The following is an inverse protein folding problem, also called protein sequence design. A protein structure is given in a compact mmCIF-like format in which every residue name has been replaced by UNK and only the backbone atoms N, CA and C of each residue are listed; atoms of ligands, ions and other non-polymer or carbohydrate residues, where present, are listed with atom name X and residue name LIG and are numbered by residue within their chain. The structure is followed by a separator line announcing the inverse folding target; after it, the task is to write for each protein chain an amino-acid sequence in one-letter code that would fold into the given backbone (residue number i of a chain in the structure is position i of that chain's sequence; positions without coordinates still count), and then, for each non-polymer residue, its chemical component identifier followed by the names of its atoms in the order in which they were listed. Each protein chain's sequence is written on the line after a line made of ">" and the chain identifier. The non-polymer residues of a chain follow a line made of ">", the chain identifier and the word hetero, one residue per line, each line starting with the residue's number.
data_IF_032930546419
#
_entry.id   IF_032930546419
#
_cell.length_a   1.000
_cell.length_b   1.000
_cell.length_c   1.000
_cell.angle_alpha   90.00
_cell.angle_beta   90.00
_cell.angle_gamma   90.00
#
_symmetry.space_group_name_H-M   'P 1'
#
loop_
_entity.id
_entity.type
_entity.pdbx_description
1 polymer ?
#
# COMPACT_ATOMS: atom_id res chain seq x y z
N UNK A 1 7.03 -8.24 -7.70
CA UNK A 1 8.74 -8.82 -8.74
C UNK A 1 9.41 -7.92 -8.98
N UNK A 2 10.54 -8.21 -9.42
CA UNK A 2 11.31 -6.79 -9.61
C UNK A 2 12.22 -6.95 -11.06
N UNK A 3 12.66 -6.32 -11.85
CA UNK A 3 13.09 -6.68 -13.24
C UNK A 3 14.66 -6.87 -13.14
N UNK A 4 14.86 -8.42 -14.19
CA UNK A 4 15.76 -9.24 -14.31
C UNK A 4 16.37 -9.26 -15.78
N UNK A 5 17.83 -9.39 -15.78
CA UNK A 5 18.19 -9.66 -17.48
C UNK A 5 18.28 -11.11 -17.35
N UNK A 6 17.73 -11.74 -18.21
CA UNK A 6 17.60 -13.29 -17.92
C UNK A 6 17.49 -13.35 -19.61
N UNK A 7 18.60 -14.63 -20.29
CA UNK A 7 18.74 -14.75 -21.48
C UNK A 7 18.69 -13.60 -23.01
N UNK A 8 19.57 -12.17 -22.13
CA UNK A 8 19.39 -11.27 -23.12
C UNK A 8 18.74 -10.69 -22.98
N UNK A 9 17.24 -10.58 -22.14
CA UNK A 9 15.80 -9.96 -22.63
C UNK A 9 15.83 -9.56 -21.09
N UNK A 10 14.76 -8.56 -20.88
CA UNK A 10 14.22 -8.03 -19.49
C UNK A 10 13.24 -9.18 -19.30
N UNK A 11 13.63 -9.06 -18.37
CA UNK A 11 12.28 -10.35 -17.42
C UNK A 11 11.71 -9.45 -15.92
N UNK A 12 10.43 -9.44 -15.66
CA UNK A 12 9.53 -9.88 -14.62
C UNK A 12 9.75 -10.93 -14.19
N UNK A 13 10.39 -10.94 -12.83
CA UNK A 13 10.33 -11.84 -11.47
C UNK A 13 9.61 -11.79 -11.14
N UNK A 14 8.74 -12.72 -9.87
CA UNK A 14 7.76 -12.41 -9.07
C UNK A 14 8.28 -13.96 -8.50
N UNK A 15 8.15 -13.79 -6.69
CA UNK A 15 8.53 -14.27 -6.04
C UNK A 15 8.33 -15.69 -6.26
N UNK A 16 6.86 -16.19 -6.20
CA UNK A 16 6.58 -17.66 -7.50
C UNK A 16 7.45 -18.18 -8.28
N UNK A 17 8.30 -17.45 -8.93
CA UNK A 17 9.11 -18.29 -9.40
C UNK A 17 10.38 -18.34 -9.09
N UNK A 18 10.78 -18.20 -7.75
CA UNK A 18 12.51 -18.22 -6.90
C UNK A 18 11.70 -19.68 -6.26
N UNK A 19 13.18 -20.32 -6.74
CA UNK A 19 12.96 -21.50 -5.96
C UNK A 19 13.10 -21.12 -4.65
N UNK A 20 12.77 -22.35 -3.39
CA UNK A 20 12.57 -21.74 -2.19
C UNK A 20 13.76 -21.28 -1.51
N UNK A 21 15.10 -22.26 -1.60
CA UNK A 21 16.62 -22.17 -1.05
C UNK A 21 16.84 -20.81 -1.79
N UNK A 22 16.36 -20.04 -2.37
CA UNK A 22 16.83 -18.18 -2.54
C UNK A 22 15.92 -17.40 -2.72
N UNK A 23 14.62 -17.78 -1.82
CA UNK A 23 13.83 -16.79 -1.75
C UNK A 23 13.98 -15.69 -0.84
N UNK A 24 15.32 -16.24 -0.26
CA UNK A 24 15.61 -15.07 1.23
C UNK A 24 16.86 -14.35 0.39
N UNK A 25 17.78 -14.41 -0.43
CA UNK A 25 18.33 -14.15 -1.28
C UNK A 25 17.54 -12.89 -1.91
N UNK A 26 16.20 -13.10 -2.66
CA UNK A 26 15.50 -12.22 -3.39
C UNK A 26 15.09 -11.38 -2.76
N UNK A 27 14.72 -11.64 -1.42
CA UNK A 27 13.65 -10.65 -0.70
C UNK A 27 14.60 -9.35 -0.21
N UNK A 28 16.23 -9.58 -0.20
CA UNK A 28 17.29 -8.75 -0.03
C UNK A 28 17.27 -7.35 -1.53
N UNK A 29 16.65 -6.56 -0.47
CA UNK A 29 16.85 -5.33 -0.98
C UNK A 29 18.70 -4.49 -1.48
N UNK A 30 19.59 -5.58 -0.97
CA UNK A 30 21.23 -4.98 -1.36
C UNK A 30 21.12 -6.17 -2.70
N UNK A 31 20.41 -7.23 -3.09
CA UNK A 31 20.32 -7.59 -4.30
C UNK A 31 19.43 -6.99 -5.17
N UNK A 32 18.29 -6.88 -5.14
CA UNK A 32 17.15 -6.21 -5.74
C UNK A 32 16.71 -4.79 -5.51
N UNK A 33 17.12 -4.00 -5.89
CA UNK A 33 16.89 -2.50 -5.23
C UNK A 33 15.67 -2.08 -6.07
N UNK A 34 15.20 -2.47 -6.85
CA UNK A 34 14.13 -1.89 -7.78
C UNK A 34 12.95 -3.46 -7.46
N UNK A 35 11.40 -3.03 -7.74
CA UNK A 35 10.38 -3.00 -7.74
C UNK A 35 9.82 -3.07 -8.96
N UNK A 36 8.31 -3.75 -9.04
CA UNK A 36 7.36 -2.89 -10.51
C UNK A 36 6.63 -1.89 -9.86
N UNK A 37 6.28 -0.71 -10.47
CA UNK A 37 5.36 -0.03 -10.38
C UNK A 37 3.80 -0.04 -10.70
N UNK A 38 3.70 -1.04 -11.72
CA UNK A 38 3.16 -1.10 -12.91
C UNK A 38 2.46 -0.08 -13.60
N UNK A 39 2.82 0.29 -13.25
CA UNK A 39 2.59 1.54 -14.42
C UNK A 39 3.36 1.12 -15.77
N UNK A 40 2.62 1.06 -16.66
CA UNK A 40 3.21 0.38 -17.88
C UNK A 40 2.96 1.60 -19.89
N UNK A 41 3.80 1.33 -20.43
CA UNK A 41 3.51 2.24 -21.57
C UNK A 41 3.90 1.41 -22.85
N UNK A 42 2.82 1.00 -22.83
CA UNK A 42 3.01 0.12 -24.35
C UNK A 42 2.93 0.18 -25.98
N UNK A 43 3.70 0.25 -26.53
CA UNK A 43 3.07 0.54 -27.92
C UNK A 43 1.90 -0.38 -28.98
N UNK A 44 0.93 0.42 -28.57
CA UNK A 44 -0.02 -0.72 -29.58
C UNK A 44 0.49 -1.73 -30.90
N UNK A 45 1.25 -0.79 -31.32
CA UNK A 45 1.38 -0.96 -32.56
C UNK A 45 2.52 -2.76 -32.41
N UNK A 46 3.35 -3.01 -31.58
CA UNK A 46 3.89 -4.30 -30.97
C UNK A 46 2.91 -5.00 -30.45
N UNK A 47 1.70 -4.71 -29.69
CA UNK A 47 0.89 -5.15 -29.23
C UNK A 47 0.25 -6.42 -29.84
N UNK A 48 -0.29 -5.53 -31.21
CA UNK A 48 -1.01 -5.69 -32.03
C UNK A 48 0.03 -7.13 -33.50
N UNK A 49 1.28 -6.68 -33.36
CA UNK A 49 1.98 -7.80 -34.32
C UNK A 49 2.17 -8.91 -33.17
N UNK A 50 2.71 -8.70 -31.87
CA UNK A 50 2.43 -9.83 -31.21
C UNK A 50 1.71 -10.89 -30.88
N UNK A 51 0.10 -10.19 -30.30
CA UNK A 51 -1.12 -10.98 -30.17
C UNK A 51 -1.48 -11.62 -31.68
N UNK A 52 -1.11 -11.09 -32.85
CA UNK A 52 -1.62 -11.61 -34.24
C UNK A 52 -0.21 -12.96 -34.27
N UNK A 53 0.48 -12.54 -33.93
CA UNK A 53 1.49 -14.09 -33.30
C UNK A 53 1.26 -15.08 -32.43
N UNK A 54 0.59 -15.04 -31.63
CA UNK A 54 0.29 -15.96 -30.30
C UNK A 54 1.91 -15.80 -29.61
N UNK A 55 2.66 -14.66 -29.87
CA UNK A 55 3.98 -14.27 -29.49
C UNK A 55 3.95 -13.72 -28.11
N UNK A 56 3.16 -13.27 -27.34
CA UNK A 56 2.87 -12.78 -26.24
C UNK A 56 3.53 -14.19 -25.20
N UNK A 57 4.55 -13.96 -24.53
CA UNK A 57 4.83 -14.93 -23.51
C UNK A 57 4.48 -14.81 -21.97
N UNK A 58 3.89 -14.90 -21.30
CA UNK A 58 3.71 -14.80 -19.48
C UNK A 58 3.78 -15.96 -18.77
N UNK A 59 4.18 -15.75 -17.48
CA UNK A 59 4.09 -17.16 -16.84
C UNK A 59 3.11 -16.84 -16.29
N UNK A 60 2.42 -18.24 -15.95
CA UNK A 60 1.00 -18.81 -15.40
C UNK A 60 1.89 -18.75 -14.08
N UNK A 61 0.55 -17.91 -13.67
CA UNK A 61 0.45 -17.54 -11.83
C UNK A 61 -0.85 -19.05 -11.59
N UNK A 62 -0.26 -19.86 -10.70
CA UNK A 62 -1.51 -20.76 -9.99
C UNK A 62 -2.09 -20.35 -8.23
N UNK A 63 -3.30 -20.09 -8.96
CA UNK A 63 -3.73 -19.17 -7.43
C UNK A 63 -4.97 -20.34 -6.75
N UNK A 64 -4.30 -21.36 -5.79
CA UNK A 64 -5.29 -22.02 -4.73
C UNK A 64 -6.37 -20.74 -4.14
N UNK A 65 -7.45 -21.29 -4.58
CA UNK A 65 -8.73 -20.85 -3.47
C UNK A 65 -9.46 -21.29 -3.19
N UNK A 66 -10.59 -20.93 -1.94
CA UNK A 66 -11.27 -21.79 -1.33
C UNK A 66 -12.23 -20.87 -1.62
N UNK A 67 -13.39 -21.52 -2.02
CA UNK A 67 -14.92 -20.52 -2.64
C UNK A 67 -15.82 -20.71 -1.28
N UNK A 68 -16.52 -19.65 -1.15
CA UNK A 68 -17.67 -20.11 0.01
C UNK A 68 -18.14 -21.47 -0.03
N UNK A 69 -18.71 -22.13 0.55
CA UNK A 69 -19.12 -23.46 0.86
C UNK A 69 -17.88 -24.32 1.01
N UNK A 70 -16.88 -23.78 0.96
CA UNK A 70 -15.43 -25.30 1.18
C UNK A 70 -14.59 -25.77 0.09
N UNK A 71 -15.35 -25.37 -1.02
CA UNK A 71 -15.03 -25.75 -2.42
C UNK A 71 -13.70 -25.56 -2.72
N UNK A 72 -12.20 -26.06 -2.96
CA UNK A 72 -11.11 -25.64 -2.97
C UNK A 72 -10.73 -25.39 -4.39
N UNK A 73 -10.55 -24.59 -5.39
CA UNK A 73 -10.82 -24.53 -6.78
C UNK A 73 -8.96 -24.09 -7.17
N UNK A 74 -8.28 -24.28 -8.01
CA UNK A 74 -7.16 -23.72 -8.38
C UNK A 74 -7.92 -22.09 -9.52
N UNK A 75 -7.25 -21.37 -9.55
CA UNK A 75 -7.78 -20.09 -10.62
C UNK A 75 -5.99 -19.68 -11.37
N UNK A 76 -6.44 -19.45 -12.17
CA UNK A 76 -4.95 -19.34 -13.56
C UNK A 76 -5.15 -18.18 -13.73
N UNK A 77 -3.75 -17.42 -13.89
CA UNK A 77 -3.93 -15.80 -13.62
C UNK A 77 -2.46 -15.67 -14.61
N UNK A 78 -2.65 -14.66 -15.76
CA UNK A 78 -0.98 -14.02 -15.80
C UNK A 78 -1.06 -12.90 -15.58
N UNK A 79 0.32 -12.02 -15.23
CA UNK A 79 0.81 -10.58 -14.93
C UNK A 79 1.04 -10.15 -16.15
N UNK A 80 0.30 -8.64 -16.47
CA UNK A 80 0.84 -7.71 -17.67
C UNK A 80 2.16 -7.77 -17.88
N UNK A 81 3.17 -7.82 -16.46
CA UNK A 81 3.98 -7.28 -16.55
C UNK A 81 5.29 -8.25 -16.93
N UNK A 82 4.93 -9.43 -17.10
CA UNK A 82 5.64 -10.87 -17.40
C UNK A 82 5.92 -10.60 -18.56
N UNK A 83 4.66 -9.95 -19.45
CA UNK A 83 4.60 -9.74 -20.66
C UNK A 83 6.01 -9.21 -21.87
N UNK A 84 7.10 -8.22 -20.99
CA UNK A 84 8.13 -7.69 -20.96
C UNK A 84 9.27 -8.01 -22.04
N UNK A 85 9.23 -9.24 -21.58
CA UNK A 85 10.38 -10.18 -22.62
C UNK A 85 9.88 -10.65 -23.61
N UNK A 86 8.77 -10.34 -23.62
CA UNK A 86 8.15 -10.58 -25.42
C UNK A 86 8.17 -9.36 -26.25
N UNK A 87 8.75 -7.86 -25.70
CA UNK A 87 8.96 -6.76 -26.28
C UNK A 87 10.57 -6.81 -26.94
N UNK A 88 10.70 -5.96 -27.90
CA UNK A 88 11.79 -5.75 -28.31
C UNK A 88 12.09 -4.28 -27.48
N UNK A 89 13.45 -4.22 -27.30
CA UNK A 89 13.46 -2.74 -26.68
C UNK A 89 12.80 -2.19 -25.85
N UNK A 90 12.59 -3.40 -24.79
CA UNK A 90 11.88 -3.45 -23.59
C UNK A 90 13.16 -2.30 -22.62
N UNK A 91 12.67 -1.23 -21.77
CA UNK A 91 13.14 -0.44 -20.77
C UNK A 91 12.86 -0.51 -19.72
N UNK A 92 13.31 -0.07 -18.39
CA UNK A 92 13.25 -0.13 -17.07
C UNK A 92 13.43 1.41 -17.28
N UNK A 93 12.92 1.94 -16.34
CA UNK A 93 12.75 3.50 -15.75
C UNK A 93 12.34 3.57 -14.30
N UNK A 94 13.41 4.14 -13.36
CA UNK A 94 13.31 4.55 -12.15
C UNK A 94 12.84 5.53 -11.81
N UNK A 95 11.42 5.50 -11.46
CA UNK A 95 10.72 6.95 -10.83
C UNK A 95 10.51 7.06 -9.71
N UNK A 96 10.64 8.46 -9.14
CA UNK A 96 10.09 8.72 -7.76
C UNK A 96 8.67 8.04 -7.35
N UNK A 97 8.81 7.76 -5.70
CA UNK A 97 7.81 7.60 -5.16
C UNK A 97 6.45 7.91 -5.03
N UNK A 98 6.28 9.18 -5.55
CA UNK A 98 5.05 10.06 -5.47
C UNK A 98 4.50 9.58 -6.96
N UNK A 99 5.26 8.69 -8.13
CA UNK A 99 4.27 7.85 -9.10
C UNK A 99 3.84 6.61 -8.68
N UNK A 100 4.23 6.14 -7.29
CA UNK A 100 3.32 5.01 -6.70
C UNK A 100 2.68 5.22 -5.55
N UNK A 101 1.91 5.79 -5.56
CA UNK A 101 1.03 5.83 -4.68
C UNK A 101 -0.65 4.69 -4.14
N UNK A 102 -0.21 3.50 -4.15
CA UNK A 102 -1.35 2.64 -4.07
C UNK A 102 -2.42 3.00 -2.74
N UNK A 103 -3.66 2.97 -3.35
CA UNK A 103 -4.30 3.16 -2.13
C UNK A 103 -4.91 1.43 -2.06
N UNK A 104 -4.85 0.62 -0.76
CA UNK A 104 -5.13 -1.05 -0.81
C UNK A 104 -5.93 -1.05 0.77
N UNK A 105 -5.23 -0.32 1.97
CA UNK A 105 -6.10 -0.24 3.15
C UNK A 105 -6.17 1.19 3.15
N UNK A 106 -7.41 1.09 4.53
CA UNK A 106 -7.75 2.27 5.45
C UNK A 106 -7.07 3.02 5.84
N UNK A 107 -5.36 2.09 6.26
CA UNK A 107 -4.07 3.16 6.57
C UNK A 107 -3.93 3.95 5.50
N UNK A 108 -3.86 3.62 4.12
CA UNK A 108 -3.22 4.23 2.82
C UNK A 108 -4.64 5.48 2.54
N UNK A 109 -5.88 5.11 3.01
CA UNK A 109 -6.72 5.65 2.57
C UNK A 109 -6.83 7.02 3.91
N UNK A 110 -6.75 7.33 4.93
CA UNK A 110 -6.03 8.04 5.91
C UNK A 110 -4.94 8.41 5.38
N UNK A 111 -3.52 8.44 4.81
CA UNK A 111 -2.31 8.84 4.38
C UNK A 111 -3.35 10.01 3.26
N UNK A 112 -3.76 9.73 2.35
CA UNK A 112 -4.34 10.20 0.95
C UNK A 112 -5.29 11.34 1.61
N UNK A 113 -6.06 11.09 2.55
CA UNK A 113 -7.61 11.95 3.09
C UNK A 113 -6.81 12.96 3.83
N UNK A 114 -5.71 13.34 4.26
CA UNK A 114 -5.14 13.84 5.56
C UNK A 114 -4.41 15.33 4.98
N UNK A 115 -4.31 16.20 5.51
CA UNK A 115 -3.61 17.13 5.07
C UNK A 115 -2.02 17.03 4.87
N UNK A 116 -1.38 15.72 4.79
CA UNK A 116 -0.22 15.97 4.00
C UNK A 116 -0.47 15.44 2.31
N UNK A 117 -1.72 15.50 2.08
CA UNK A 117 -1.83 15.85 0.53
C UNK A 117 -2.14 16.84 0.49
N UNK A 118 -2.26 17.72 -0.91
CA UNK A 118 -3.02 18.38 -1.50
C UNK A 118 -3.93 17.54 -2.75
N UNK A 119 -5.24 18.33 -2.96
CA UNK A 119 -5.97 17.97 -4.43
C UNK A 119 -5.76 18.99 -5.45
N UNK A 120 -5.44 18.81 -6.49
CA UNK A 120 -5.66 19.16 -7.00
C UNK A 120 -5.96 18.87 -8.69
N UNK A 121 -7.00 19.64 -9.40
CA UNK A 121 -8.12 19.15 -10.35
C UNK A 121 -7.95 17.32 -10.63
N UNK A 122 -8.22 16.74 -9.69
CA UNK A 122 -7.83 15.01 -9.30
C UNK A 122 -6.73 14.47 -9.01
N UNK A 123 -5.72 15.44 -9.28
CA UNK A 123 -4.28 14.95 -8.62
C UNK A 123 -3.84 15.09 -6.90
N UNK A 124 -3.11 14.57 -6.76
CA UNK A 124 -2.75 14.57 -4.95
C UNK A 124 -1.37 14.71 -5.18
N UNK A 125 -0.80 15.74 -4.92
CA UNK A 125 1.00 16.30 -4.27
C UNK A 125 0.80 16.05 -2.60
N UNK A 126 1.86 15.50 -2.35
CA UNK A 126 2.68 15.87 -1.00
C UNK A 126 2.49 17.17 -0.85
N UNK A 127 1.64 17.49 0.72
CA UNK A 127 2.10 19.05 0.48
C UNK A 127 3.50 19.54 0.78
N UNK A 128 3.66 20.99 0.57
CA UNK A 128 4.70 21.56 0.54
C UNK A 128 5.36 22.27 1.65
N UNK A 129 4.47 21.91 3.23
CA UNK A 129 4.80 22.29 4.52
C UNK A 129 5.49 20.88 4.91
N UNK A 130 4.79 20.06 4.63
CA UNK A 130 5.36 18.80 4.93
C UNK A 130 7.53 18.83 5.15
N UNK A 131 7.80 18.97 6.33
CA UNK A 131 9.17 19.13 6.18
C UNK A 131 9.96 18.02 5.79
N UNK A 132 9.81 16.77 5.75
CA UNK A 132 10.72 15.55 5.34
C UNK A 132 9.77 14.85 4.07
N UNK A 133 10.19 14.77 3.17
CA UNK A 133 9.75 14.24 2.05
C UNK A 133 9.14 12.78 2.23
N UNK A 134 9.63 12.12 3.22
CA UNK A 134 9.39 10.49 3.34
C UNK A 134 8.12 10.75 3.87
N UNK A 135 6.78 9.58 3.27
CA UNK A 135 5.79 9.36 3.39
C UNK A 135 5.68 8.89 5.21
N UNK A 136 4.88 9.25 5.74
CA UNK A 136 5.08 8.71 6.91
C UNK A 136 4.06 7.14 7.59
N UNK A 137 4.47 6.05 8.25
CA UNK A 137 4.22 4.92 8.29
C UNK A 137 2.94 5.05 9.13
N UNK A 138 1.79 4.15 8.59
CA UNK A 138 0.49 4.47 9.41
C UNK A 138 0.06 3.45 8.81
N UNK A 139 -0.10 2.45 10.85
CA UNK A 139 -0.98 0.90 10.34
C UNK A 139 -2.15 1.03 11.38
N UNK A 140 -3.40 1.43 10.78
CA UNK A 140 -4.23 0.93 11.74
C UNK A 140 -4.74 -0.55 11.58
N UNK A 141 -5.43 -1.01 13.00
CA UNK A 141 -5.73 -2.53 13.37
C UNK A 141 -7.24 -2.61 12.83
N UNK A 142 -7.50 -4.04 12.92
CA UNK A 142 -8.94 -4.87 12.21
C UNK A 142 -10.03 -4.19 12.48
N UNK A 143 -10.16 -3.37 13.44
CA UNK A 143 -11.38 -2.61 13.75
C UNK A 143 -11.66 -1.22 12.96
N UNK A 144 -10.37 -1.55 11.83
CA UNK A 144 -10.64 -0.32 10.46
C UNK A 144 -11.13 -0.98 9.43
N UNK A 145 -10.48 -2.15 9.01
CA UNK A 145 -10.05 -2.48 7.90
C UNK A 145 -11.41 -2.41 6.57
N UNK A 146 -12.72 -1.88 7.61
CA UNK A 146 -13.66 -2.34 6.64
C UNK A 146 -14.00 -0.50 6.41
N UNK A 147 -14.49 0.08 5.38
CA UNK A 147 -14.21 1.53 4.92
C UNK A 147 -15.08 2.03 5.88
N UNK A 148 -16.11 1.66 6.14
CA UNK A 148 -17.80 1.75 6.95
C UNK A 148 -16.99 2.36 8.82
N UNK A 149 -16.57 1.08 9.05
CA UNK A 149 -16.05 1.28 10.28
C UNK A 149 -14.62 2.39 10.68
N UNK A 150 -13.92 2.55 9.42
CA UNK A 150 -12.91 3.43 9.50
C UNK A 150 -13.50 5.18 9.77
N UNK A 151 -14.66 5.26 8.72
CA UNK A 151 -15.10 6.43 8.58
C UNK A 151 -15.90 6.71 9.81
N UNK A 152 -16.42 5.98 10.50
CA UNK A 152 -17.14 5.71 11.56
C UNK A 152 -16.67 6.10 12.92
N UNK A 153 -15.35 5.88 12.79
CA UNK A 153 -14.15 6.08 13.96
C UNK A 153 -13.33 7.13 13.80
N UNK A 154 -13.21 8.31 12.82
CA UNK A 154 -12.83 9.09 12.52
C UNK A 154 -13.85 10.66 12.54
N UNK A 155 -14.04 11.13 13.37
CA UNK A 155 -15.55 12.34 13.11
C UNK A 155 -14.44 13.43 12.21
N UNK A 156 -13.64 13.31 12.02
CA UNK A 156 -12.58 14.44 11.02
C UNK A 156 -11.09 13.70 10.93
N UNK A 157 -10.35 13.84 9.69
CA UNK A 157 -9.11 13.40 9.24
C UNK A 157 -8.31 13.96 10.12
N UNK A 158 -7.50 13.46 11.09
CA UNK A 158 -6.72 14.52 12.05
C UNK A 158 -5.50 14.90 11.20
N UNK A 159 -5.00 16.09 11.48
CA UNK A 159 -3.45 16.47 11.60
C UNK A 159 -2.55 15.57 11.35
N UNK A 160 -1.64 15.42 10.73
CA UNK A 160 -0.53 14.05 10.26
C UNK A 160 0.63 14.79 9.83
N UNK A 161 0.77 16.26 9.53
CA UNK A 161 2.12 16.92 8.28
C UNK A 161 2.87 16.83 9.58
N UNK A 162 2.86 16.84 10.51
CA UNK A 162 4.63 16.46 11.64
C UNK A 162 4.21 15.01 11.91
N UNK A 163 3.40 14.04 11.32
CA UNK A 163 3.33 12.58 11.51
C UNK A 163 4.51 11.49 10.87
N UNK A 164 5.52 10.86 11.86
CA UNK A 164 6.39 9.78 11.44
C UNK A 164 5.87 8.67 11.26
N UNK A 165 5.39 7.92 12.52
CA UNK A 165 4.80 6.91 12.71
C UNK A 165 3.80 6.73 13.34
N UNK A 166 2.45 6.47 12.91
CA UNK A 166 1.27 5.85 13.57
C UNK A 166 0.73 4.67 13.72
N UNK A 167 0.32 3.85 14.68
CA UNK A 167 0.09 2.24 14.90
C UNK A 167 -1.34 2.51 15.76
N UNK A 168 -2.76 2.56 15.13
CA UNK A 168 -3.43 2.13 15.89
C UNK A 168 -3.99 0.80 16.57
N UNK A 169 -4.08 0.32 17.45
CA UNK A 169 -5.08 -1.36 17.97
C UNK A 169 -6.18 -1.32 18.69
N UNK A 170 -6.99 -1.98 18.76
CA UNK A 170 -8.20 -2.48 19.11
C UNK A 170 -9.41 -1.34 18.68
N UNK A 171 -10.20 -0.51 20.02
CA UNK A 171 -11.75 -0.35 19.58
C UNK A 171 -11.04 1.33 20.08
N UNK A 172 -10.83 2.13 19.18
CA UNK A 172 -10.33 3.18 18.91
C UNK A 172 -11.10 4.51 18.37
N UNK A 173 -11.37 5.51 18.86
CA UNK A 173 -12.10 6.44 17.73
C UNK A 173 -10.92 7.48 17.99
N UNK A 174 -11.70 8.16 17.36
CA UNK A 174 -10.84 10.02 16.76
C UNK A 174 -12.09 10.95 17.15
N UNK A 175 -12.02 12.47 18.16
CA UNK A 175 -12.61 13.57 17.50
C UNK A 175 -12.17 14.37 16.91
N UNK A 176 -13.38 15.47 16.69
CA UNK A 176 -12.53 16.23 15.37
C UNK A 176 -11.57 17.40 16.08
N UNK A 177 -10.44 17.27 15.07
CA UNK A 177 -9.48 18.64 14.93
C UNK A 177 -8.48 17.82 16.01
N UNK A 178 -8.06 16.62 15.94
CA UNK A 178 -6.82 15.75 16.57
C UNK A 178 -5.91 16.22 15.82
N UNK A 179 -4.54 15.87 16.07
CA UNK A 179 -3.40 16.32 15.97
C UNK A 179 -2.18 15.82 15.95
N UNK A 180 -2.03 14.31 15.01
CA UNK A 180 -1.02 13.41 15.55
C UNK A 180 0.89 13.80 15.20
N UNK A 181 1.36 13.73 15.46
CA UNK A 181 3.25 14.26 15.34
C UNK A 181 3.91 13.14 15.89
N UNK A 182 5.30 13.35 15.38
CA UNK A 182 6.14 12.03 15.27
C UNK A 182 5.69 10.81 15.62
N UNK A 183 5.99 9.95 16.71
CA UNK A 183 5.51 8.98 17.00
C UNK A 183 4.35 8.76 18.01
N UNK A 184 3.61 8.03 17.27
CA UNK A 184 1.87 8.04 18.38
C UNK A 184 1.83 6.52 17.93
N UNK A 185 2.12 6.01 19.05
CA UNK A 185 1.10 4.54 19.40
C UNK A 185 0.00 4.31 20.15
N UNK A 186 -1.67 3.99 19.86
CA UNK A 186 -2.67 3.78 20.37
C UNK A 186 -2.87 2.30 20.45
N UNK A 187 -2.99 1.83 21.82
CA UNK A 187 -3.66 0.34 21.74
C UNK A 187 -4.77 0.17 22.73
N UNK A 188 -5.86 -0.45 22.19
CA UNK A 188 -6.84 -0.61 23.04
C UNK A 188 -6.86 -2.19 23.33
N UNK A 189 -6.88 -2.35 24.65
CA UNK A 189 -6.43 -4.09 24.87
C UNK A 189 -7.95 -4.63 24.53
N UNK A 190 -8.10 -5.98 24.49
CA UNK A 190 -9.49 -6.52 23.98
C UNK A 190 -10.26 -6.37 25.28
N UNK A 191 -11.70 -6.05 25.30
CA UNK A 191 -12.74 -5.24 25.53
C UNK A 191 -12.67 -4.11 26.03
N UNK A 192 -11.19 -3.62 26.03
CA UNK A 192 -11.17 -1.97 26.36
C UNK A 192 -11.58 -0.94 24.83
N UNK A 193 -11.94 0.25 25.58
CA UNK A 193 -11.90 1.13 24.51
C UNK A 193 -11.61 2.44 24.27
N UNK A 194 -10.66 3.29 23.64
CA UNK A 194 -10.34 4.59 23.76
C UNK A 194 -11.16 5.82 22.94
N UNK A 195 -11.63 6.44 23.39
CA UNK A 195 -12.31 7.80 22.98
C UNK A 195 -11.31 8.69 23.01
N UNK A 196 -10.47 8.78 21.62
CA UNK A 196 -9.52 10.18 21.71
C UNK A 196 -10.16 11.57 21.61
N UNK A 197 -10.22 12.12 22.69
CA UNK A 197 -10.86 13.55 22.83
C UNK A 197 -10.53 14.62 21.34
N UNK A 198 -11.76 15.02 21.32
CA UNK A 198 -11.69 16.18 20.49
C UNK A 198 -10.66 17.57 20.18
N UNK A 199 -9.67 18.00 19.48
CA UNK A 199 -8.76 18.88 19.33
C UNK A 199 -7.26 17.92 20.51
N UNK A 200 -7.68 16.75 20.73
CA UNK A 200 -5.70 16.57 21.26
C UNK A 200 -5.08 16.40 20.29
N UNK A 201 -3.88 17.12 21.07
CA UNK A 201 -2.65 16.46 20.34
C UNK A 201 -1.37 16.08 21.14
N UNK A 202 -1.10 14.62 19.80
CA UNK A 202 -0.47 13.76 20.55
C UNK A 202 1.10 13.50 20.09
N UNK A 203 1.68 13.89 20.69
CA UNK A 203 2.76 14.25 20.26
C UNK A 203 4.25 13.21 20.56
N UNK A 204 4.97 12.15 19.86
CA UNK A 204 5.82 11.47 20.42
C UNK A 204 5.02 10.38 21.90
N UNK A 205 4.02 9.66 21.91
CA UNK A 205 2.77 9.37 22.66
C UNK A 205 2.98 7.91 22.19
N UNK A 206 2.74 6.99 23.24
CA UNK A 206 2.11 5.57 23.56
C UNK A 206 1.02 6.40 24.71
N UNK A 207 -0.25 5.48 24.03
CA UNK A 207 -1.45 5.76 24.83
C UNK A 207 -1.96 4.07 24.72
N UNK A 208 -2.32 3.68 25.72
CA UNK A 208 -2.96 2.73 26.07
C UNK A 208 -3.81 2.74 27.93
N UNK A 209 -5.32 1.96 27.41
CA UNK A 209 -5.95 2.06 28.34
C UNK A 209 -7.31 1.99 27.93
N UNK A 210 -8.05 2.22 28.99
CA UNK A 210 -9.61 2.26 28.59
C UNK A 210 -10.54 3.39 29.19
N UNK A 211 -10.63 4.23 28.07
CA UNK A 211 -11.25 5.85 28.01
C UNK A 211 -12.77 5.62 27.46
N UNK A 212 -13.57 6.12 27.84
CA UNK A 212 -14.68 6.07 27.13
C UNK A 212 -15.59 7.92 27.40
N UNK A 213 -15.72 8.72 26.16
CA UNK A 213 -16.40 9.95 26.54
C UNK A 213 -17.84 9.63 25.57
N UNK A 214 -18.77 10.22 27.04
CA UNK A 214 -20.04 10.00 26.78
C UNK A 214 -20.77 11.42 26.61
N UNK A 215 -21.47 11.35 25.19
CA UNK A 215 -22.64 12.68 25.41
C UNK A 215 -23.23 12.97 26.54
N UNK A 216 -23.38 14.34 27.46
CA UNK A 216 -23.95 14.84 28.40
C UNK A 216 -25.16 15.68 28.32
#
# INVERSE_FOLDING_TARGET
>A
GTLTQYEGKLRLVEIAQVPKAHVDEFKSVSKFKIFNTNNLWISLAAVKRLQEQNAIDMEIIVNPKTLDGGLNVIQLETAVGAAIKSFENSLGINVPRSRFLPVKTTSDLLLVMSNLYSLNAGSLTMSEKREFPTVPLVKLGSSFTKVQDYLRRFESIPDMLELDHLTVSGDVTFGKNVSLKGTVIIIANHGDRIDIPPGAVLENKIVSGNLRILDH
#
